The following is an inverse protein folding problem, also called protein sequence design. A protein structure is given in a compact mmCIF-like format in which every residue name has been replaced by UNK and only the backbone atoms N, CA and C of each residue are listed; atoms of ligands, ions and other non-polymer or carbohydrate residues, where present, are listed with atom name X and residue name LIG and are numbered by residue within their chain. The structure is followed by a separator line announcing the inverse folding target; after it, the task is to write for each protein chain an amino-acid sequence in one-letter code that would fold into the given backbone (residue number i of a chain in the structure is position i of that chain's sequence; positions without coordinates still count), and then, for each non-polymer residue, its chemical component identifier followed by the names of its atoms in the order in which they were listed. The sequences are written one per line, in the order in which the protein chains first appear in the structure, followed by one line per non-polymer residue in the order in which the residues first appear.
data_IF_767571846696
#
_entry.id   IF_767571846696
#
_cell.length_a   1.000
_cell.length_b   1.000
_cell.length_c   1.000
_cell.angle_alpha   90.00
_cell.angle_beta   90.00
_cell.angle_gamma   90.00
#
_symmetry.space_group_name_H-M   'P 1'
#
loop_
_entity.id
_entity.type
_entity.pdbx_description
1 polymer ?
#
# COMPACT_ATOMS: atom_id res chain seq x y z
N UNK A 1 -1.10 -25.94 -20.04
CA UNK A 1 -1.65 -24.97 -19.87
C UNK A 1 -1.32 -24.00 -20.87
N UNK A 2 -3.04 -23.74 -21.51
CA UNK A 2 -2.65 -22.58 -22.76
C UNK A 2 -3.46 -21.45 -21.75
N UNK A 3 -2.74 -19.92 -22.56
CA UNK A 3 -3.03 -18.66 -21.27
C UNK A 3 -4.06 -18.08 -22.98
N UNK A 4 -5.47 -17.78 -22.88
CA UNK A 4 -5.95 -16.99 -23.68
C UNK A 4 -5.61 -15.60 -22.82
N UNK A 5 -5.45 -14.61 -23.54
CA UNK A 5 -5.35 -12.86 -22.90
C UNK A 5 -5.76 -12.50 -24.17
N UNK A 6 -6.99 -11.48 -23.61
CA UNK A 6 -7.66 -10.26 -24.33
C UNK A 6 -7.31 -9.04 -23.93
N UNK A 7 -7.25 -8.08 -24.88
CA UNK A 7 -6.92 -6.37 -23.88
C UNK A 7 -8.35 -6.25 -24.22
N UNK A 8 -8.28 -4.91 -23.70
CA UNK A 8 -9.88 -4.01 -23.60
C UNK A 8 -8.84 -2.88 -23.41
N UNK A 9 -9.03 -1.90 -24.31
CA UNK A 9 -8.67 -0.53 -24.02
C UNK A 9 -9.89 0.40 -23.40
N UNK A 10 -9.59 1.22 -21.97
CA UNK A 10 -10.86 1.42 -21.45
C UNK A 10 -10.92 3.24 -21.92
N UNK A 11 -9.76 3.36 -21.40
CA UNK A 11 -8.79 5.08 -21.11
C UNK A 11 -7.63 5.14 -21.02
N UNK A 12 -7.39 6.35 -22.35
CA UNK A 12 -6.30 7.15 -21.66
C UNK A 12 -5.79 7.70 -20.68
N UNK A 13 -4.49 7.80 -20.33
CA UNK A 13 -4.05 8.58 -19.03
C UNK A 13 -3.14 9.34 -19.19
N UNK A 14 -2.33 10.65 -18.64
CA UNK A 14 -1.17 10.61 -18.58
C UNK A 14 -0.40 9.54 -17.84
N UNK A 15 1.45 9.99 -18.13
CA UNK A 15 2.33 8.78 -17.29
C UNK A 15 1.82 9.20 -15.93
N UNK A 16 1.94 7.30 -15.53
CA UNK A 16 1.47 6.99 -14.16
C UNK A 16 2.76 6.52 -13.36
N UNK A 17 3.04 6.67 -12.26
CA UNK A 17 3.97 6.01 -11.44
C UNK A 17 3.50 4.73 -10.58
N UNK A 18 4.52 3.52 -10.43
CA UNK A 18 4.48 2.67 -9.80
C UNK A 18 3.46 2.67 -8.69
N UNK A 19 2.35 1.72 -8.57
CA UNK A 19 1.15 1.31 -7.44
C UNK A 19 0.79 2.52 -7.50
N UNK A 20 0.67 3.16 -8.50
CA UNK A 20 -0.58 4.73 -8.37
C UNK A 20 -2.14 4.58 -8.80
N UNK A 21 -2.41 2.78 -9.00
CA UNK A 21 -3.61 2.34 -9.48
C UNK A 21 -3.90 1.69 -8.22
N UNK A 22 -5.44 1.78 -7.64
CA UNK A 22 -6.29 0.80 -6.41
C UNK A 22 -7.14 0.60 -7.61
N UNK A 23 -7.77 -0.81 -7.32
CA UNK A 23 -9.26 -1.16 -7.20
C UNK A 23 -9.91 -0.29 -5.92
N UNK A 24 -10.72 0.02 -6.18
CA UNK A 24 -11.89 0.58 -4.84
C UNK A 24 -12.79 -0.79 -4.72
N UNK A 25 -12.45 -1.25 -3.16
CA UNK A 25 -13.87 -2.16 -2.93
C UNK A 25 -15.06 -2.48 -3.33
N UNK A 26 -15.15 -3.10 -3.68
CA UNK A 26 -16.74 -3.28 -4.31
C UNK A 26 -17.40 -3.28 -3.02
N UNK A 27 -18.64 -2.62 -2.53
CA UNK A 27 -19.79 -2.26 -1.60
C UNK A 27 -20.82 -3.63 -1.55
N UNK A 28 -21.26 -3.69 -3.04
CA UNK A 28 -22.25 -4.80 -3.09
C UNK A 28 -22.10 -6.14 -3.94
N UNK A 29 -22.72 -6.91 -3.49
CA UNK A 29 -22.28 -8.06 -4.74
C UNK A 29 -22.64 -8.08 -6.40
N UNK A 30 -23.08 -6.58 -6.59
CA UNK A 30 -23.53 -6.28 -8.10
C UNK A 30 -23.27 -4.87 -8.33
N UNK A 31 -22.44 -4.33 -7.16
CA UNK A 31 -21.93 -3.06 -7.98
C UNK A 31 -20.45 -2.94 -9.22
N UNK A 32 -20.36 -2.25 -10.24
CA UNK A 32 -19.44 -1.85 -10.65
C UNK A 32 -18.38 -1.88 -9.92
N UNK A 33 -17.37 -2.31 -10.60
CA UNK A 33 -15.58 -2.34 -9.95
C UNK A 33 -15.34 -1.24 -10.18
N UNK A 34 -14.64 -0.43 -9.72
CA UNK A 34 -14.12 1.21 -9.94
C UNK A 34 -12.78 1.11 -9.49
N UNK A 35 -12.17 1.73 -10.63
CA UNK A 35 -10.33 1.92 -10.28
C UNK A 35 -10.22 3.84 -9.95
N UNK A 36 -9.02 3.60 -9.15
CA UNK A 36 -8.90 5.08 -8.85
C UNK A 36 -7.21 5.05 -9.18
N UNK A 37 -6.93 5.81 -10.26
CA UNK A 37 -5.46 5.66 -10.53
C UNK A 37 -5.15 7.16 -10.64
N UNK A 38 -3.28 7.91 -10.37
CA UNK A 38 -3.00 8.76 -10.07
C UNK A 38 -2.37 9.19 -11.01
N UNK A 39 -1.25 10.12 -11.83
CA UNK A 39 -1.11 10.74 -13.44
C UNK A 39 0.16 11.45 -12.41
N UNK A 40 1.29 11.95 -13.75
CA UNK A 40 1.72 12.57 -12.77
C UNK A 40 1.92 14.45 -12.84
N UNK A 41 0.54 14.51 -13.65
CA UNK A 41 0.08 15.94 -12.94
C UNK A 41 -0.36 16.64 -11.84
N UNK A 42 -0.51 14.91 -10.65
CA UNK A 42 -1.10 15.19 -9.51
C UNK A 42 -2.42 14.98 -9.31
N UNK A 43 -3.11 14.84 -10.58
CA UNK A 43 -4.72 14.36 -10.35
C UNK A 43 -4.87 12.72 -9.91
N UNK A 44 -6.04 12.45 -9.28
CA UNK A 44 -6.40 11.61 -9.50
C UNK A 44 -7.80 11.48 -9.50
N UNK A 45 -8.09 10.69 -10.49
CA UNK A 45 -8.67 9.87 -11.61
C UNK A 45 -9.85 8.59 -11.09
N UNK A 46 -10.97 8.47 -11.11
CA UNK A 46 -12.08 7.30 -10.46
C UNK A 46 -12.70 6.85 -11.62
N UNK A 47 -12.87 6.05 -11.72
CA UNK A 47 -13.69 5.77 -13.08
C UNK A 47 -14.06 4.03 -12.66
N UNK A 48 -15.22 3.65 -13.46
CA UNK A 48 -15.85 2.57 -13.78
C UNK A 48 -16.01 2.08 -14.79
N UNK A 49 -16.61 1.22 -14.89
CA UNK A 49 -17.37 0.73 -16.64
C UNK A 49 -18.63 0.49 -16.47
N UNK A 50 -19.67 0.86 -17.31
CA UNK A 50 -21.34 0.48 -16.84
C UNK A 50 -21.68 0.48 -18.45
N UNK A 51 -22.33 -0.91 -18.94
CA UNK A 51 -22.83 -1.54 -20.06
C UNK A 51 -21.64 -1.28 -20.76
N UNK A 52 -20.38 -1.30 -20.33
CA UNK A 52 -19.22 -1.58 -21.36
C UNK A 52 -18.90 -0.01 -21.70
N UNK A 53 -19.39 0.84 -21.70
CA UNK A 53 -18.85 2.00 -21.95
C UNK A 53 -17.91 2.63 -19.99
N UNK A 54 -16.70 3.85 -20.30
CA UNK A 54 -16.05 3.96 -19.56
C UNK A 54 -17.25 5.48 -18.97
N UNK A 55 -17.23 5.21 -17.35
CA UNK A 55 -18.05 6.23 -16.26
C UNK A 55 -16.90 6.84 -15.58
N UNK A 56 -17.18 8.15 -15.66
CA UNK A 56 -15.65 8.75 -14.61
C UNK A 56 -16.55 9.15 -13.58
N UNK A 57 -16.52 9.17 -12.25
CA UNK A 57 -17.16 9.12 -11.48
C UNK A 57 -16.55 10.21 -10.67
N UNK A 58 -14.97 11.05 -10.71
CA UNK A 58 -14.59 11.84 -10.35
C UNK A 58 -13.19 12.05 -10.54
N UNK A 59 -12.75 13.47 -10.91
CA UNK A 59 -11.51 14.11 -11.23
C UNK A 59 -10.96 14.65 -10.61
N UNK A 60 -9.87 15.19 -9.69
CA UNK A 60 -9.34 16.04 -8.63
C UNK A 60 -8.62 16.88 -9.40
N UNK A 61 -8.48 17.83 -8.86
CA UNK A 61 -7.63 19.07 -9.48
C UNK A 61 -5.91 18.67 -9.35
N UNK A 62 -5.16 18.94 -10.32
CA UNK A 62 -3.91 18.85 -10.42
C UNK A 62 -3.30 19.36 -8.72
N UNK A 63 -2.12 18.35 -8.95
CA UNK A 63 -1.29 18.18 -7.89
C UNK A 63 0.20 19.56 -7.47
N UNK A 64 0.34 19.69 -8.90
CA UNK A 64 1.44 20.38 -9.14
C UNK A 64 2.81 19.48 -9.12
N UNK A 65 2.64 18.47 -8.70
CA UNK A 65 3.17 17.18 -8.71
C UNK A 65 2.72 15.60 -8.78
N UNK A 66 3.74 14.65 -9.73
CA UNK A 66 3.00 13.07 -9.86
C UNK A 66 2.66 12.90 -8.59
N UNK A 67 1.42 11.66 -8.69
CA UNK A 67 0.69 10.99 -8.07
C UNK A 67 1.91 10.04 -7.46
N UNK A 68 2.75 10.09 -6.59
CA UNK A 68 3.85 9.37 -5.98
C UNK A 68 3.49 7.49 -5.89
N UNK A 69 2.08 7.71 -4.93
CA UNK A 69 1.21 6.22 -4.51
C UNK A 69 -0.24 6.54 -4.30
N UNK A 70 -0.72 5.85 -4.73
CA UNK A 70 -2.14 5.97 -4.05
C UNK A 70 -2.50 4.37 -3.03
N UNK A 71 -2.67 4.88 -1.74
CA UNK A 71 -2.95 3.94 -0.66
C UNK A 71 -4.44 3.77 -0.53
N UNK A 72 -5.49 3.01 -0.19
CA UNK A 72 -6.81 2.89 0.39
C UNK A 72 -6.61 2.56 2.05
N UNK A 73 -7.48 3.22 2.31
CA UNK A 73 -7.49 2.97 3.97
C UNK A 73 -9.20 2.65 4.53
N UNK A 74 -9.81 1.79 5.57
CA UNK A 74 -10.96 1.52 6.02
C UNK A 74 -11.40 0.14 5.10
N UNK A 75 -10.61 -0.47 4.63
CA UNK A 75 -10.76 -1.58 3.56
C UNK A 75 -12.06 -2.86 4.52
N UNK A 76 -12.64 -2.47 5.85
CA UNK A 76 -13.41 -3.08 6.30
C UNK A 76 -14.59 -2.96 6.32
N UNK A 77 -15.10 -1.38 6.34
CA UNK A 77 -16.31 -0.75 5.81
C UNK A 77 -15.78 0.12 4.73
N UNK A 78 -16.89 -0.53 3.73
CA UNK A 78 -16.88 0.65 1.98
C UNK A 78 -17.55 1.72 2.04
N UNK A 79 -18.30 2.15 3.24
CA UNK A 79 -18.56 3.56 3.24
C UNK A 79 -17.78 4.80 4.07
N UNK A 80 -16.70 3.51 4.58
CA UNK A 80 -15.55 5.00 4.71
C UNK A 80 -14.18 4.54 4.46
N UNK A 81 -14.17 4.36 3.44
CA UNK A 81 -12.80 3.73 2.31
C UNK A 81 -12.00 5.26 1.62
N UNK A 82 -11.06 5.74 2.68
CA UNK A 82 -10.45 6.38 2.11
C UNK A 82 -9.75 6.26 1.46
N UNK A 83 -9.26 7.31 0.24
CA UNK A 83 -8.50 6.90 -1.09
C UNK A 83 -7.33 8.10 -0.61
N UNK A 84 -6.08 7.85 -0.27
CA UNK A 84 -4.78 8.31 -0.12
C UNK A 84 -3.58 8.67 -1.11
N UNK A 85 -3.63 9.50 -1.36
CA UNK A 85 -2.18 9.67 -2.14
C UNK A 85 -0.94 10.36 -1.62
N UNK A 86 0.29 10.43 -2.33
CA UNK A 86 1.43 10.96 -2.08
C UNK A 86 1.14 11.87 -3.14
N UNK A 87 1.86 13.42 -3.41
CA UNK A 87 2.02 14.54 -4.21
C UNK A 87 3.59 15.10 -3.49
N UNK A 88 4.87 14.52 -4.57
CA UNK A 88 5.68 15.05 -3.69
C UNK A 88 6.32 15.00 -2.07
N UNK A 89 6.02 15.82 -0.84
CA UNK A 89 6.22 15.68 0.23
C UNK A 89 4.63 15.96 0.78
N UNK A 90 3.95 15.85 0.20
CA UNK A 90 2.57 15.90 0.73
C UNK A 90 1.61 14.95 0.53
N UNK A 91 0.89 14.34 1.46
CA UNK A 91 0.10 13.47 1.32
C UNK A 91 -1.58 14.19 1.23
N UNK A 92 -2.42 13.35 0.35
CA UNK A 92 -3.63 14.14 0.06
C UNK A 92 -4.68 12.60 0.44
N UNK A 93 -6.00 13.45 1.01
CA UNK A 93 -6.88 12.28 0.81
C UNK A 93 -8.40 12.62 0.44
N UNK A 94 -9.12 11.82 0.08
CA UNK A 94 -10.45 12.03 -0.50
C UNK A 94 -11.55 10.57 0.02
N UNK A 95 -12.88 11.25 -0.18
CA UNK A 95 -13.76 9.38 0.06
C UNK A 95 -14.15 9.52 -1.43
N UNK A 96 -15.04 8.21 -1.54
CA UNK A 96 -15.13 7.56 -2.77
C UNK A 96 -16.01 8.48 -3.98
N UNK A 97 -16.41 9.77 -3.18
CA UNK A 97 -17.01 10.92 -4.43
C UNK A 97 -16.08 11.83 -4.91
N UNK A 98 -15.15 11.83 -4.48
CA UNK A 98 -14.28 12.45 -4.82
C UNK A 98 -13.66 14.13 -3.81
N UNK A 99 -14.56 13.77 -2.73
CA UNK A 99 -14.61 15.17 -1.81
C UNK A 99 -13.12 15.18 -1.15
N UNK A 100 -12.28 15.69 -1.02
CA UNK A 100 -11.16 16.07 -0.21
C UNK A 100 -11.43 16.36 1.44
N UNK A 101 -11.10 15.72 1.92
CA UNK A 101 -11.07 15.90 3.89
C UNK A 101 -9.60 15.80 4.46
N UNK A 102 -8.62 15.90 3.74
CA UNK A 102 -7.33 15.60 4.45
C UNK A 102 -6.10 16.34 3.06
N UNK A 103 -5.74 17.04 3.78
CA UNK A 103 -3.97 17.80 2.93
C UNK A 103 -3.21 18.06 4.07
N UNK A 104 -2.17 16.89 4.18
CA UNK A 104 -0.97 16.91 5.17
C UNK A 104 0.13 17.28 4.49
N UNK A 105 1.23 18.31 4.91
CA UNK A 105 2.65 18.44 4.45
C UNK A 105 2.86 17.75 5.32
N UNK A 106 4.08 16.80 4.75
CA UNK A 106 5.21 16.59 5.79
C UNK A 106 6.24 17.06 5.97
N UNK A 107 7.32 17.22 7.28
CA UNK A 107 8.77 18.25 6.87
C UNK A 107 9.53 16.81 6.44
N UNK A 108 8.99 15.76 5.19
CA UNK A 108 10.12 14.94 4.41
C UNK A 108 11.03 16.02 3.73
N UNK A 109 12.41 15.80 3.57
CA UNK A 109 13.11 16.14 2.94
C UNK A 109 13.45 15.57 1.37
N UNK A 110 12.20 14.70 1.01
CA UNK A 110 12.48 13.68 0.39
C UNK A 110 10.86 13.43 -0.33
N UNK A 111 10.31 13.05 -1.49
CA UNK A 111 9.07 12.65 -2.14
C UNK A 111 9.00 11.25 -1.83
N UNK A 112 7.57 11.28 -1.11
CA UNK A 112 7.04 10.02 -1.08
C UNK A 112 6.66 9.35 -2.47
N UNK A 113 7.49 8.22 -1.97
CA UNK A 113 7.85 7.21 -3.30
C UNK A 113 6.62 5.87 -2.67
N UNK A 114 6.45 5.45 -1.44
CA UNK A 114 5.34 4.56 -0.76
C UNK A 114 4.95 4.88 0.35
N UNK A 115 3.80 4.60 -0.04
CA UNK A 115 2.69 5.19 1.19
C UNK A 115 1.87 4.32 1.85
N UNK A 116 1.62 3.94 2.63
CA UNK A 116 0.31 3.03 3.44
C UNK A 116 -0.46 3.44 4.46
N UNK A 117 -1.57 3.25 4.40
CA UNK A 117 -2.27 4.11 5.34
C UNK A 117 -3.48 2.78 5.76
N UNK A 118 -3.23 2.72 7.65
CA UNK A 118 -4.27 1.89 8.05
C UNK A 118 -4.74 2.52 9.48
N UNK A 119 -6.25 2.60 9.50
CA UNK A 119 -6.82 3.61 10.28
C UNK A 119 -6.06 5.02 10.42
N UNK A 120 -5.44 5.63 12.14
CA UNK A 120 -5.35 6.64 11.87
C UNK A 120 -3.45 6.80 11.77
N UNK A 121 -2.87 5.54 11.48
CA UNK A 121 -1.39 5.82 11.35
C UNK A 121 -1.31 5.11 9.91
N UNK A 122 -0.09 6.44 8.90
CA UNK A 122 0.50 6.86 7.77
C UNK A 122 1.94 6.30 7.89
N UNK A 123 1.90 5.23 7.04
CA UNK A 123 3.70 5.17 6.62
C UNK A 123 3.90 5.54 5.37
N UNK A 124 5.09 6.13 5.27
CA UNK A 124 5.63 7.03 4.24
C UNK A 124 6.97 6.49 4.15
N UNK A 125 7.60 6.24 2.32
CA UNK A 125 8.96 5.76 2.15
C UNK A 125 9.44 7.18 1.32
N UNK A 126 10.23 7.41 1.73
CA UNK A 126 10.74 8.70 0.47
C UNK A 126 11.96 7.33 -0.33
N UNK A 127 12.79 8.14 -0.18
CA UNK A 127 13.93 7.55 -1.16
C UNK A 127 15.16 6.37 -0.12
N UNK A 128 15.53 7.41 0.70
CA UNK A 128 15.85 6.47 1.80
C UNK A 128 15.43 6.93 3.01
N UNK A 129 14.33 7.39 3.34
CA UNK A 129 13.63 8.15 4.88
C UNK A 129 12.18 7.04 4.71
N UNK A 130 12.56 5.97 5.61
CA UNK A 130 10.89 5.80 6.33
C UNK A 130 10.48 6.72 7.42
N UNK A 131 9.33 7.42 7.43
CA UNK A 131 8.38 7.83 8.17
C UNK A 131 7.01 7.10 8.63
N UNK A 132 6.76 7.41 9.76
CA UNK A 132 5.58 7.04 10.43
C UNK A 132 4.87 8.35 11.06
N UNK A 133 3.49 8.45 10.51
CA UNK A 133 2.65 9.54 11.32
C UNK A 133 1.39 8.57 11.90
N UNK A 134 1.65 9.40 13.45
CA UNK A 134 -0.13 9.10 14.14
C UNK A 134 -0.89 10.33 13.97
N UNK A 135 -2.19 10.02 13.34
CA UNK A 135 -2.92 11.30 13.80
C UNK A 135 -2.55 12.65 12.93
N UNK A 136 -1.54 12.52 11.75
CA UNK A 136 -1.02 13.22 10.86
C UNK A 136 0.48 13.94 11.81
N UNK A 137 0.44 13.34 12.75
CA UNK A 137 1.87 13.80 13.55
C UNK A 137 2.98 12.90 13.57
N UNK A 138 4.12 13.66 13.51
CA UNK A 138 5.46 12.57 13.37
C UNK A 138 5.28 11.66 14.59
N UNK A 139 5.53 10.48 14.43
CA UNK A 139 6.01 9.17 15.32
C UNK A 139 6.95 8.37 15.48
N UNK A 140 7.52 8.36 14.43
CA UNK A 140 8.93 7.12 14.33
C UNK A 140 9.53 7.43 12.57
N UNK A 141 10.40 7.52 12.51
CA UNK A 141 11.76 7.37 11.19
C UNK A 141 12.65 6.44 11.49
N UNK A 142 12.92 5.75 10.34
CA UNK A 142 14.13 5.05 10.17
C UNK A 142 15.10 5.68 8.93
N UNK A 143 16.33 5.42 8.65
CA UNK A 143 17.01 5.95 7.62
C UNK A 143 17.82 4.88 7.09
N UNK A 144 17.49 4.15 5.98
CA UNK A 144 17.54 2.96 5.36
C UNK A 144 19.08 3.27 5.01
N UNK A 145 19.72 2.11 4.77
CA UNK A 145 21.52 2.26 4.41
C UNK A 145 21.16 2.49 2.64
N UNK A 146 20.44 1.96 2.21
CA UNK A 146 20.10 2.42 0.61
C UNK A 146 18.74 2.54 0.63
N UNK A 147 18.34 2.94 -0.83
CA UNK A 147 17.42 3.29 -1.38
C UNK A 147 16.27 2.52 -1.24
N UNK A 148 15.23 2.81 -0.46
CA UNK A 148 14.00 1.75 -0.21
C UNK A 148 12.96 1.87 -1.35
N UNK A 149 12.92 0.50 -2.46
CA UNK A 149 11.93 0.58 -3.37
C UNK A 149 10.39 0.63 -3.63
N UNK A 150 10.09 0.02 -2.08
CA UNK A 150 8.88 -0.58 -1.60
C UNK A 150 8.44 -0.67 -0.05
N UNK A 151 7.18 -0.54 0.14
CA UNK A 151 6.81 -0.46 1.62
C UNK A 151 5.76 -1.14 2.06
N UNK A 152 5.33 -2.44 2.60
CA UNK A 152 4.07 -3.36 3.27
C UNK A 152 4.35 -2.59 4.58
N UNK A 153 2.80 -2.58 5.38
CA UNK A 153 2.88 -3.16 7.01
C UNK A 153 2.16 -4.72 6.78
N UNK A 154 2.71 -4.96 8.21
CA UNK A 154 1.93 -5.88 8.61
C UNK A 154 2.25 -6.84 10.11
N UNK A 155 1.46 -7.11 11.02
CA UNK A 155 1.42 -7.32 12.20
C UNK A 155 2.25 -8.05 12.61
N UNK A 156 3.50 -8.18 12.83
CA UNK A 156 4.70 -9.20 13.19
C UNK A 156 5.00 -9.11 14.35
N UNK A 157 5.24 -7.96 15.16
CA UNK A 157 5.75 -8.01 16.35
C UNK A 157 5.09 -8.80 17.49
N UNK A 158 4.12 -8.56 17.21
CA UNK A 158 2.55 -8.45 17.87
C UNK A 158 2.33 -7.18 18.67
N UNK A 159 2.70 -5.53 18.20
CA UNK A 159 2.56 -4.60 19.02
C UNK A 159 1.25 -4.23 18.46
N UNK A 160 0.34 -3.18 18.76
CA UNK A 160 -0.83 -2.69 18.63
C UNK A 160 -0.94 -2.48 17.38
N UNK A 161 0.15 -1.67 16.82
CA UNK A 161 0.29 -0.94 15.65
C UNK A 161 0.82 -1.79 14.74
N UNK A 162 0.55 -1.89 13.24
CA UNK A 162 1.42 -2.92 12.16
C UNK A 162 2.93 -2.05 11.88
N UNK A 163 3.70 -3.30 12.15
CA UNK A 163 4.94 -3.12 11.69
C UNK A 163 5.18 -3.06 10.55
N UNK A 164 6.33 -2.13 9.57
CA UNK A 164 6.47 -1.52 8.25
C UNK A 164 7.29 -2.68 7.77
N UNK A 165 7.17 -3.05 6.83
CA UNK A 165 8.39 -3.79 5.79
C UNK A 165 9.01 -2.95 4.87
N UNK A 166 9.86 -2.94 4.97
CA UNK A 166 10.83 -2.43 4.02
C UNK A 166 11.47 -3.30 2.93
N UNK A 167 11.38 -2.85 1.58
CA UNK A 167 12.31 -3.62 0.54
C UNK A 167 12.95 -2.63 -0.02
N UNK A 168 14.33 -3.12 0.11
CA UNK A 168 15.87 -1.96 -0.14
C UNK A 168 16.68 -2.73 -1.67
N UNK A 169 17.01 -1.34 -1.87
CA UNK A 169 18.05 -1.71 -2.90
C UNK A 169 18.98 -2.17 -2.57
N UNK A 170 19.54 -2.35 -1.79
CA UNK A 170 20.77 -2.88 -0.84
C UNK A 170 20.03 -4.77 -0.76
N UNK A 171 19.77 -4.88 -0.95
CA UNK A 171 19.27 -6.33 -1.39
C UNK A 171 18.40 -7.06 0.25
N UNK A 172 18.54 -6.10 1.19
CA UNK A 172 17.84 -6.38 2.28
C UNK A 172 16.40 -6.35 2.53
N UNK A 173 15.27 -7.08 3.43
CA UNK A 173 14.30 -6.41 3.85
C UNK A 173 14.55 -6.14 5.05
N UNK A 174 13.89 -5.25 5.50
CA UNK A 174 13.78 -4.80 7.01
C UNK A 174 12.57 -4.82 7.50
N UNK A 175 12.34 -4.75 9.33
CA UNK A 175 11.19 -5.11 9.25
C UNK A 175 11.06 -4.27 11.18
N UNK A 176 10.47 -3.08 10.77
CA UNK A 176 10.66 -2.06 11.85
C UNK A 176 9.40 -2.22 12.51
N UNK A 177 9.62 -1.92 14.09
CA UNK A 177 8.67 -1.28 14.95
C UNK A 177 8.40 0.00 15.02
N UNK A 178 7.81 0.85 14.56
CA UNK A 178 8.26 2.52 15.24
C UNK A 178 9.74 2.73 14.46
N UNK A 179 10.50 3.20 15.01
CA UNK A 179 11.87 3.31 14.88
C UNK A 179 12.66 2.22 14.73
N UNK A 180 12.21 1.31 15.70
CA UNK A 180 13.36 0.02 15.90
C UNK A 180 13.49 -0.79 14.78
N UNK A 181 14.40 -1.46 14.40
CA UNK A 181 14.77 -2.15 13.26
C UNK A 181 14.56 -3.59 14.23
N UNK A 182 13.68 -4.77 13.85
CA UNK A 182 13.08 -5.73 14.79
C UNK A 182 13.72 -7.11 14.04
N UNK A 183 13.80 -7.10 12.60
CA UNK A 183 14.16 -8.26 11.97
C UNK A 183 14.95 -7.71 10.55
N UNK A 184 16.05 -8.21 9.79
CA UNK A 184 16.87 -7.98 8.56
C UNK A 184 17.08 -9.24 7.75
N UNK A 185 17.02 -9.59 6.61
CA UNK A 185 17.10 -10.41 5.43
C UNK A 185 17.52 -9.84 4.61
N UNK A 186 18.66 -10.60 4.06
CA UNK A 186 19.52 -10.54 2.85
C UNK A 186 18.58 -11.80 2.18
N UNK A 187 18.45 -10.75 0.75
CA UNK A 187 17.70 -11.65 -0.45
C UNK A 187 18.78 -12.04 -1.58
N UNK A 188 18.84 -12.59 -2.74
CA UNK A 188 19.64 -12.81 -3.29
C UNK A 188 19.73 -11.77 -4.56
N UNK A 189 18.50 -10.37 -4.52
CA UNK A 189 18.52 -9.62 -4.91
C UNK A 189 18.29 -8.26 -4.40
N UNK A 190 18.11 -7.16 -5.25
CA UNK A 190 17.01 -6.00 -4.55
C UNK A 190 15.69 -6.43 -4.60
N UNK A 191 15.05 -6.16 -3.88
CA UNK A 191 13.86 -6.16 -3.40
C UNK A 191 13.21 -5.12 -3.67
N UNK A 192 12.74 -5.56 -5.58
CA UNK A 192 11.79 -4.10 -5.71
C UNK A 192 10.66 -4.01 -5.64
N UNK A 193 9.38 -5.29 -4.86
CA UNK A 193 8.46 -5.20 -4.44
C UNK A 193 8.03 -6.29 -3.30
N UNK A 194 7.19 -5.26 -2.17
CA UNK A 194 6.49 -6.19 -1.35
C UNK A 194 4.97 -5.62 -0.94
N UNK A 195 4.54 -6.81 -0.98
CA UNK A 195 3.20 -7.39 -1.11
C UNK A 195 2.85 -8.07 0.10
N UNK A 196 1.46 -7.41 1.08
CA UNK A 196 1.09 -8.90 1.63
C UNK A 196 0.12 -9.99 1.50
N UNK A 197 0.35 -11.24 1.44
CA UNK A 197 -0.04 -11.93 1.08
C UNK A 197 -1.10 -12.89 2.32
N UNK A 198 -2.46 -12.64 1.87
CA UNK A 198 -3.24 -13.74 2.68
C UNK A 198 -3.97 -15.00 1.96
N UNK A 199 -3.66 -16.16 2.29
CA UNK A 199 -4.05 -17.30 2.29
C UNK A 199 -6.22 -17.12 2.10
N UNK A 200 -6.40 -17.12 0.69
CA UNK A 200 -8.22 -17.25 1.60
C UNK A 200 -8.42 -18.46 2.03
N UNK A 201 -9.60 -18.31 3.17
CA UNK A 201 -10.27 -19.00 3.88
C UNK A 201 -10.13 -20.68 2.78
N UNK A 202 -10.10 -21.47 3.43
CA UNK A 202 -10.38 -22.92 2.56
C UNK A 202 -12.01 -22.99 2.24
N UNK A 203 -12.28 -23.38 0.72
CA UNK A 203 -13.15 -23.57 0.63
C UNK A 203 -14.06 -23.99 1.29
N UNK A 204 -15.19 -24.08 1.86
CA UNK A 204 -16.28 -24.57 3.02
C UNK A 204 -16.63 -26.18 2.62
N UNK A 205 -15.40 -27.35 2.90
CA UNK A 205 -15.92 -28.65 2.23
C UNK A 205 -14.24 -28.94 2.24
N UNK A 206 -13.66 -28.12 1.84
CA UNK A 206 -12.29 -29.05 1.73
C UNK A 206 -11.25 -29.30 3.05
N UNK A 207 -11.40 -30.61 3.35
CA UNK A 207 -10.81 -31.40 4.60
C UNK A 207 -9.33 -31.47 3.42
N UNK A 208 -8.20 -30.18 3.60
CA UNK A 208 -7.33 -30.29 3.60
C UNK A 208 -6.29 -31.30 4.43
N UNK A 209 -5.03 -31.82 4.09
CA UNK A 209 -4.32 -32.61 5.27
C UNK A 209 -3.81 -32.02 6.21
N UNK A 210 -3.91 -31.37 6.91
CA UNK A 210 -3.49 -30.37 8.25
C UNK A 210 -1.55 -30.50 8.48
N UNK A 211 -1.23 -29.65 7.49
CA UNK A 211 0.35 -29.42 7.56
C UNK A 211 0.37 -28.89 9.53
N UNK A 212 1.09 -29.55 10.09
CA UNK A 212 1.07 -29.46 11.44
C UNK A 212 2.81 -28.92 11.03
N UNK A 213 2.79 -27.92 11.81
CA UNK A 213 4.27 -26.70 12.18
C UNK A 213 4.57 -27.59 13.19
N UNK A 214 5.26 -28.52 13.19
CA UNK A 214 6.06 -28.85 14.39
C UNK A 214 6.47 -27.52 15.37
N UNK A 215 6.36 -27.48 16.71
CA UNK A 215 6.94 -27.02 17.46
C UNK A 215 8.31 -26.87 17.44
N UNK A 216 9.53 -26.41 17.22
CA UNK A 216 10.81 -27.30 17.39
C UNK A 216 10.81 -26.65 19.32
N UNK A 217 11.27 -27.50 19.59
CA UNK A 217 11.72 -27.24 21.23
C UNK A 217 12.99 -26.72 21.26
N UNK A 218 13.05 -26.21 22.27
CA UNK A 218 14.66 -25.25 22.49
C UNK A 218 15.18 -26.46 23.20
N UNK A 219 16.05 -26.66 22.86
CA UNK A 219 16.99 -27.66 23.56
C UNK A 219 17.78 -27.03 24.22
N UNK A 220 18.13 -27.56 26.07
CA UNK A 220 18.09 -26.45 27.06
C UNK A 220 20.04 -27.27 27.20
N UNK A 221 20.72 -26.00 27.10
CA UNK A 221 22.25 -26.44 26.95
C UNK A 221 22.40 -26.96 28.88
N UNK A 222 22.54 -28.23 28.77
CA UNK A 222 23.55 -29.19 29.86
C UNK A 222 24.50 -28.12 29.83
N UNK A 223 24.73 -28.12 31.43
CA UNK A 223 26.17 -27.67 32.09
C UNK A 223 27.41 -28.80 31.65
#
# INVERSE_FOLDING_TARGET
MELSLSRHDLLQVSATCRKSMRLLPMGKKRAAQKLVIGDDTGCVLCFGTKKGEVETIFKTPPGGREVGRISLSGAGDEERVGIFWSCGTTIRACNRKGKEHLKFNTNLAEPIRSLHVEAEEIYAGGEYIFSQFTNCKDSAFFMAGDRINDLATEKISGAPKPDAVLGCQDRCVRVLTGSDLLYEASMDGPVSAVERYSNPPPAPGASGPGVGFGRAEAAEPTY
#
